data_IF_027261240355
#
_entry.id   IF_027261240355
#
_cell.length_a   1.000
_cell.length_b   1.000
_cell.length_c   1.000
_cell.angle_alpha   90.00
_cell.angle_beta   90.00
_cell.angle_gamma   90.00
#
_symmetry.space_group_name_H-M   'P 1'
#
loop_
_entity.id
_entity.type
_entity.pdbx_description
1 polymer ?
#
# COMPACT_ATOMS: atom_id res chain seq x y z
N UNK A 1 23.03 1.70 -30.18
CA UNK A 1 23.72 0.88 -29.06
C UNK A 1 23.32 -0.42 -29.41
N UNK A 2 24.46 -0.85 -28.84
CA UNK A 2 24.61 -2.45 -28.68
C UNK A 2 23.14 -3.04 -28.16
N UNK A 3 22.03 -3.76 -28.70
CA UNK A 3 21.06 -4.39 -27.62
C UNK A 3 22.03 -5.21 -26.35
N UNK A 4 21.19 -4.48 -25.14
CA UNK A 4 21.42 -5.55 -24.38
C UNK A 4 21.01 -7.01 -23.90
N UNK A 5 21.64 -7.83 -23.76
CA UNK A 5 21.07 -9.02 -23.51
C UNK A 5 19.77 -9.04 -22.50
N UNK A 6 18.77 -10.20 -23.01
CA UNK A 6 17.43 -10.10 -22.12
C UNK A 6 18.15 -10.31 -20.44
N UNK A 7 17.21 -9.61 -19.72
CA UNK A 7 17.50 -9.93 -18.51
C UNK A 7 17.08 -11.06 -17.88
N UNK A 8 17.98 -11.44 -17.00
CA UNK A 8 17.39 -13.01 -16.18
C UNK A 8 16.14 -12.99 -15.44
N UNK A 9 15.55 -13.84 -16.21
CA UNK A 9 13.65 -13.91 -16.13
C UNK A 9 13.60 -14.39 -14.41
N UNK A 10 12.54 -13.89 -13.73
CA UNK A 10 12.17 -13.91 -12.16
C UNK A 10 10.75 -15.00 -12.25
N UNK A 11 10.50 -15.94 -11.64
CA UNK A 11 9.50 -16.41 -11.24
C UNK A 11 8.32 -16.14 -9.99
N UNK A 12 7.52 -16.10 -10.44
CA UNK A 12 6.37 -16.22 -9.35
C UNK A 12 6.06 -17.31 -8.53
N UNK A 13 6.54 -17.85 -7.68
CA UNK A 13 6.26 -19.11 -7.23
C UNK A 13 5.18 -19.26 -6.18
N UNK A 14 4.73 -18.06 -5.31
CA UNK A 14 4.27 -18.04 -4.73
C UNK A 14 3.08 -16.68 -4.51
N UNK A 15 1.80 -16.41 -3.56
CA UNK A 15 1.66 -14.76 -3.64
C UNK A 15 0.30 -15.57 -2.62
N UNK A 16 -0.04 -14.04 -1.91
CA UNK A 16 -0.77 -13.73 -1.09
C UNK A 16 -1.54 -12.35 -0.84
N UNK A 17 -2.94 -13.00 -0.31
CA UNK A 17 -3.57 -10.82 -0.47
C UNK A 17 -4.71 -11.24 0.76
N UNK A 18 -5.01 -9.52 0.90
CA UNK A 18 -6.14 -9.56 1.18
C UNK A 18 -6.41 -7.82 0.62
N UNK A 19 -7.49 -8.31 0.01
CA UNK A 19 -8.34 -7.00 -0.83
C UNK A 19 -9.86 -7.09 -0.26
N UNK A 20 -10.60 -5.80 -0.59
CA UNK A 20 -12.02 -5.56 -0.66
C UNK A 20 -12.82 -6.61 -0.34
N UNK A 21 -13.89 -7.27 0.17
CA UNK A 21 -14.43 -8.43 -0.36
C UNK A 21 -13.73 -9.70 -0.46
N UNK A 22 -12.21 -9.55 -0.49
CA UNK A 22 -11.17 -11.25 -0.28
C UNK A 22 -10.12 -11.09 1.14
N UNK A 23 -10.46 -11.86 1.42
CA UNK A 23 -9.27 -12.06 2.90
C UNK A 23 -8.49 -13.44 2.30
N UNK A 24 -8.70 -13.43 1.47
CA UNK A 24 -7.33 -14.64 0.66
C UNK A 24 -7.35 -14.76 -1.49
N UNK A 25 -6.15 -14.98 -1.63
CA UNK A 25 -5.75 -15.42 -2.83
C UNK A 25 -7.67 -16.15 -3.36
N UNK A 26 -7.50 -17.25 -3.04
CA UNK A 26 -8.95 -17.95 -3.66
C UNK A 26 -9.92 -17.11 -3.80
N UNK A 27 -10.94 -16.38 -3.06
CA UNK A 27 -11.59 -15.55 -3.07
C UNK A 27 -11.41 -14.29 -4.10
N UNK A 28 -10.16 -13.31 -3.61
CA UNK A 28 -9.54 -12.35 -4.77
C UNK A 28 -10.01 -12.62 -6.01
N UNK A 29 -9.45 -13.91 -6.74
CA UNK A 29 -9.73 -14.53 -7.64
C UNK A 29 -11.14 -15.10 -8.08
N UNK A 30 -12.42 -15.51 -7.42
CA UNK A 30 -13.28 -16.09 -7.81
C UNK A 30 -13.99 -14.26 -7.69
N UNK A 31 -14.07 -13.08 -7.44
CA UNK A 31 -14.81 -11.93 -7.48
C UNK A 31 -14.27 -11.49 -8.53
N UNK A 32 -12.44 -11.40 -8.86
CA UNK A 32 -12.57 -11.29 -10.63
C UNK A 32 -13.30 -11.67 -11.93
N UNK A 33 -13.58 -12.84 -11.42
CA UNK A 33 -14.25 -14.35 -12.53
C UNK A 33 -15.74 -13.96 -12.43
N UNK A 34 -16.43 -13.61 -11.34
CA UNK A 34 -17.72 -12.87 -11.07
C UNK A 34 -17.68 -11.62 -11.45
N UNK A 35 -17.38 -11.02 -11.76
CA UNK A 35 -17.34 -9.28 -11.87
C UNK A 35 -17.98 -8.75 -10.75
N UNK A 36 -17.30 -8.81 -9.30
CA UNK A 36 -17.72 -8.13 -7.96
C UNK A 36 -17.10 -7.15 -7.60
N UNK A 37 -18.16 -6.42 -7.38
CA UNK A 37 -17.44 -4.89 -6.87
C UNK A 37 -17.78 -4.68 -5.44
N UNK A 38 -16.48 -4.46 -5.02
CA UNK A 38 -16.18 -4.63 -4.03
C UNK A 38 -16.07 -3.31 -3.16
N UNK A 39 -16.34 -2.38 -3.83
CA UNK A 39 -16.82 -0.69 -3.28
C UNK A 39 -17.91 -0.70 -2.36
N UNK A 40 -17.60 -0.42 -1.33
CA UNK A 40 -19.21 -0.10 0.08
C UNK A 40 -18.64 1.43 0.51
N UNK A 41 -20.10 1.99 1.06
CA UNK A 41 -19.69 3.02 2.09
C UNK A 41 -18.56 3.27 2.81
N UNK A 42 -18.14 3.91 3.28
CA UNK A 42 -17.09 4.01 4.80
C UNK A 42 -18.00 3.11 5.68
N UNK A 43 -17.25 2.71 6.63
CA UNK A 43 -17.42 1.75 7.78
C UNK A 43 -17.96 2.95 8.79
N UNK A 44 -19.22 3.07 9.50
CA UNK A 44 -19.42 4.14 10.69
C UNK A 44 -18.29 4.16 11.71
N UNK A 45 -17.94 2.95 12.05
CA UNK A 45 -16.89 3.47 13.16
C UNK A 45 -15.74 4.15 12.79
N UNK A 46 -15.42 4.20 11.24
CA UNK A 46 -14.55 4.84 11.09
C UNK A 46 -14.41 6.57 11.09
N UNK A 47 -15.66 7.03 10.87
CA UNK A 47 -15.64 8.51 10.86
C UNK A 47 -17.06 8.59 10.92
N UNK A 48 -17.45 9.92 11.25
CA UNK A 48 -18.94 10.31 12.18
C UNK A 48 -19.64 10.90 10.63
N UNK A 49 -20.94 10.32 10.64
CA UNK A 49 -21.52 11.23 9.43
C UNK A 49 -21.37 12.60 9.32
N UNK A 50 -21.22 13.30 10.45
CA UNK A 50 -20.67 14.76 10.19
C UNK A 50 -19.73 15.33 9.19
N UNK A 51 -19.03 14.57 8.89
CA UNK A 51 -17.49 14.51 7.55
C UNK A 51 -18.24 14.57 6.21
N UNK A 52 -19.17 14.15 6.05
CA UNK A 52 -19.76 13.78 4.88
C UNK A 52 -20.80 15.05 4.25
N UNK A 53 -20.02 15.74 3.73
CA UNK A 53 -20.72 17.04 2.74
C UNK A 53 -20.39 17.30 1.77
N UNK A 54 -21.00 16.38 0.59
CA UNK A 54 -20.72 16.85 -1.01
C UNK A 54 -20.60 18.05 -1.44
N UNK A 55 -21.52 18.68 -1.26
CA UNK A 55 -21.58 20.25 -1.50
C UNK A 55 -20.46 21.44 -1.08
N UNK A 56 -19.81 20.68 0.54
CA UNK A 56 -18.91 21.68 1.13
C UNK A 56 -17.26 21.47 0.29
N UNK A 57 -16.41 22.69 0.62
CA UNK A 57 -15.13 23.03 0.11
C UNK A 57 -14.31 23.16 1.61
N UNK A 58 -14.89 22.70 2.55
CA UNK A 58 -13.93 22.92 4.15
C UNK A 58 -13.25 22.01 4.09
N UNK A 59 -12.02 21.99 4.66
CA UNK A 59 -10.58 20.85 5.11
C UNK A 59 -11.50 19.57 5.97
N UNK A 60 -12.47 19.61 6.21
CA UNK A 60 -13.16 18.51 7.26
C UNK A 60 -14.29 18.41 6.67
N UNK A 61 -14.86 18.28 5.65
CA UNK A 61 -16.31 17.76 5.28
C UNK A 61 -15.26 17.10 3.60
N UNK A 62 -16.03 15.80 3.66
CA UNK A 62 -15.51 14.95 2.63
C UNK A 62 -17.00 14.73 1.39
N UNK A 63 -16.38 15.29 0.46
CA UNK A 63 -17.78 15.04 -0.77
C UNK A 63 -17.85 13.49 -1.09
N UNK A 64 -16.84 12.51 -0.90
CA UNK A 64 -16.79 11.06 -1.43
C UNK A 64 -16.64 10.29 0.00
N UNK A 65 -17.37 9.19 0.28
CA UNK A 65 -17.51 8.45 1.24
C UNK A 65 -17.55 6.88 0.97
N UNK A 66 -17.25 6.68 -0.38
CA UNK A 66 -17.19 5.15 -1.48
C UNK A 66 -15.84 4.99 -1.41
N UNK A 67 -15.14 3.66 -0.80
CA UNK A 67 -14.00 2.92 -1.09
C UNK A 67 -14.01 1.60 -0.93
N UNK A 68 -12.32 0.97 -1.09
CA UNK A 68 -12.54 -0.63 -0.72
C UNK A 68 -12.06 -0.39 0.55
N UNK A 69 -12.81 -1.07 1.71
CA UNK A 69 -12.23 -1.54 2.87
C UNK A 69 -12.20 -3.02 3.59
N UNK A 70 -11.05 -3.35 4.24
CA UNK A 70 -11.15 -4.36 4.72
C UNK A 70 -11.28 -4.77 6.14
N UNK A 71 -11.91 -4.17 6.60
CA UNK A 71 -12.13 -3.80 8.43
C UNK A 71 -12.61 -5.81 8.59
N UNK A 72 -13.55 -6.39 7.78
CA UNK A 72 -13.88 -7.92 8.01
C UNK A 72 -12.28 -8.93 8.42
N UNK A 73 -11.66 -8.53 7.40
CA UNK A 73 -10.00 -9.62 7.60
C UNK A 73 -9.18 -9.27 8.30
N UNK A 74 -9.18 -7.97 9.10
CA UNK A 74 -8.26 -7.72 9.75
C UNK A 74 -7.66 -9.03 11.18
N UNK A 75 -8.98 -9.54 11.40
CA UNK A 75 -8.42 -10.68 12.48
C UNK A 75 -6.60 -11.03 11.98
N UNK A 76 -6.30 -11.19 13.58
CA UNK A 76 -4.70 -11.57 13.80
C UNK A 76 -4.75 -12.57 14.69
N UNK A 77 -4.12 -13.67 15.06
CA UNK A 77 -3.51 -14.38 15.88
C UNK A 77 -2.60 -14.38 16.59
N UNK A 78 -2.17 -13.34 17.28
CA UNK A 78 -0.93 -13.20 17.91
C UNK A 78 0.31 -14.34 18.08
N UNK A 79 -0.41 -14.78 18.96
CA UNK A 79 0.37 -16.25 18.99
C UNK A 79 0.59 -17.26 18.06
N UNK A 80 0.12 -17.28 17.19
CA UNK A 80 0.25 -18.45 15.68
C UNK A 80 1.43 -17.79 15.15
N UNK A 81 1.74 -16.06 14.90
CA UNK A 81 2.85 -15.35 14.82
C UNK A 81 3.94 -14.98 15.50
N UNK A 82 3.43 -15.51 16.40
CA UNK A 82 4.97 -15.19 17.59
C UNK A 82 5.30 -13.89 17.94
N UNK A 83 4.23 -12.93 18.62
CA UNK A 83 3.66 -11.84 18.20
C UNK A 83 2.98 -11.66 20.13
N UNK A 84 4.00 -10.75 21.35
CA UNK A 84 2.90 -10.71 22.21
C UNK A 84 1.61 -10.08 22.16
N UNK A 85 0.91 -10.62 22.63
CA UNK A 85 -0.57 -10.00 22.61
C UNK A 85 -0.68 -8.74 22.58
N UNK A 86 -0.38 -8.18 23.86
CA UNK A 86 0.02 -6.59 24.33
C UNK A 86 0.92 -6.02 22.72
N UNK A 87 1.99 -6.72 22.24
CA UNK A 87 2.07 -5.53 21.38
C UNK A 87 1.73 -5.93 19.97
N UNK A 88 0.64 -6.45 20.04
CA UNK A 88 -0.41 -6.75 18.77
C UNK A 88 -1.13 -5.75 19.14
N UNK A 89 -1.99 -5.53 19.89
CA UNK A 89 -2.97 -4.55 20.30
C UNK A 89 -2.47 -3.06 20.12
N UNK A 90 -1.18 -2.74 20.29
CA UNK A 90 -0.63 -1.34 20.21
C UNK A 90 0.20 -1.40 18.85
N UNK A 91 0.31 -1.93 17.72
CA UNK A 91 0.63 -2.20 16.54
C UNK A 91 -0.15 -1.75 15.36
N UNK A 92 0.28 -0.97 14.62
CA UNK A 92 -0.75 -0.70 13.13
C UNK A 92 -0.41 -2.34 12.74
N UNK A 93 -1.89 -2.18 12.22
CA UNK A 93 -2.36 -3.54 11.51
C UNK A 93 -1.35 -3.43 10.28
N UNK A 94 -0.91 -2.13 9.61
CA UNK A 94 0.18 -2.72 8.42
C UNK A 94 1.46 -3.77 8.58
N UNK A 95 1.89 -3.61 10.31
CA UNK A 95 2.19 -4.39 10.53
C UNK A 95 1.89 -6.08 11.07
N UNK A 96 1.31 -6.24 11.12
CA UNK A 96 0.49 -7.42 11.70
C UNK A 96 -0.11 -8.10 10.15
N UNK A 97 -0.64 -7.49 9.44
CA UNK A 97 -1.39 -7.54 8.12
C UNK A 97 0.09 -8.34 7.34
N UNK A 98 1.21 -7.39 7.04
CA UNK A 98 2.04 -7.65 6.63
C UNK A 98 2.97 -9.49 6.78
N UNK A 99 2.60 -9.51 8.52
CA UNK A 99 3.37 -10.81 8.61
C UNK A 99 2.25 -11.95 7.96
N UNK A 100 0.92 -11.82 8.58
CA UNK A 100 0.11 -13.05 8.19
C UNK A 100 0.66 -13.09 6.44
N UNK A 101 0.17 -11.92 5.64
CA UNK A 101 0.32 -12.33 4.20
C UNK A 101 1.59 -12.72 3.57
N UNK A 102 3.10 -12.44 4.03
CA UNK A 102 4.14 -13.13 4.11
C UNK A 102 4.07 -14.54 4.21
N UNK A 103 3.46 -14.91 5.66
CA UNK A 103 3.97 -16.29 6.11
C UNK A 103 3.01 -17.24 4.99
N UNK A 104 1.50 -16.54 4.55
CA UNK A 104 0.72 -16.81 3.60
C UNK A 104 1.07 -17.61 2.48
N UNK A 105 2.12 -16.58 1.98
CA UNK A 105 3.02 -16.35 0.26
C UNK A 105 3.76 -17.28 0.66
N UNK A 106 4.75 -17.40 1.72
CA UNK A 106 5.43 -18.54 1.82
C UNK A 106 4.76 -19.74 1.67
N UNK A 107 3.48 -19.91 2.59
CA UNK A 107 2.85 -21.36 2.70
C UNK A 107 2.53 -21.63 1.02
N UNK A 108 1.89 -20.52 0.28
CA UNK A 108 1.41 -21.14 -1.22
C UNK A 108 2.85 -21.43 -1.69
N UNK A 109 3.56 -20.90 -1.56
CA UNK A 109 4.98 -21.52 -2.49
C UNK A 109 5.32 -22.66 -2.28
N UNK A 110 4.64 -23.34 -1.23
CA UNK A 110 5.08 -24.63 -0.52
C UNK A 110 6.47 -24.38 0.62
N UNK A 111 6.81 -23.51 0.97
CA UNK A 111 7.81 -22.92 1.99
C UNK A 111 7.13 -22.94 3.42
N UNK A 112 6.21 -23.57 3.64
CA UNK A 112 5.51 -23.03 5.09
C UNK A 112 5.99 -24.56 5.78
N UNK A 113 6.68 -25.48 5.74
CA UNK A 113 7.14 -26.77 6.22
C UNK A 113 8.33 -26.78 5.50
N UNK A 114 8.86 -26.49 4.62
CA UNK A 114 10.26 -27.42 3.45
C UNK A 114 11.05 -25.71 3.81
N UNK A 115 12.32 -26.15 4.13
CA UNK A 115 13.33 -25.50 4.77
C UNK A 115 13.84 -24.71 3.15
N UNK A 116 14.40 -23.30 3.49
CA UNK A 116 14.66 -22.60 1.91
C UNK A 116 15.42 -21.30 2.86
N UNK A 117 16.59 -20.56 1.83
CA UNK A 117 17.68 -20.13 2.31
C UNK A 117 17.47 -18.64 2.87
N UNK A 118 17.40 -19.12 4.11
CA UNK A 118 16.64 -17.69 5.07
C UNK A 118 17.73 -16.50 4.74
N UNK A 119 19.43 -17.34 5.25
CA UNK A 119 20.54 -16.05 5.03
C UNK A 119 20.41 -15.29 3.83
N UNK A 120 19.51 -15.47 2.67
CA UNK A 120 19.48 -15.26 1.34
C UNK A 120 18.43 -14.68 0.62
N UNK A 121 17.38 -14.51 1.94
CA UNK A 121 16.16 -14.11 1.45
C UNK A 121 15.81 -12.67 2.03
N UNK A 122 15.57 -11.99 1.09
CA UNK A 122 15.12 -10.59 1.81
C UNK A 122 13.24 -10.29 1.67
N UNK A 123 13.04 -8.74 2.25
CA UNK A 123 11.64 -8.37 1.67
C UNK A 123 11.64 -7.23 1.51
N UNK A 124 11.37 -6.88 0.41
CA UNK A 124 10.91 -5.23 -0.04
C UNK A 124 9.45 -5.33 -0.35
N UNK A 125 8.92 -4.03 0.58
CA UNK A 125 7.42 -3.57 0.61
C UNK A 125 6.77 -2.05 0.58
N UNK A 126 6.61 -2.17 -0.91
CA UNK A 126 6.22 -0.63 -1.10
C UNK A 126 4.69 -0.26 -0.03
N UNK A 127 5.16 0.96 0.83
CA UNK A 127 4.09 1.36 1.41
C UNK A 127 4.25 3.19 1.67
N UNK A 128 3.09 3.62 1.29
CA UNK A 128 2.36 5.11 0.91
C UNK A 128 3.37 5.65 2.55
N UNK A 129 3.58 6.83 3.14
CA UNK A 129 4.20 7.86 4.20
C UNK A 129 2.67 8.40 4.71
N UNK A 130 1.64 7.74 4.36
CA UNK A 130 0.62 8.28 5.19
C UNK A 130 0.36 8.63 6.71
N UNK A 131 -0.20 8.91 7.88
CA UNK A 131 -0.47 8.89 9.12
C UNK A 131 -0.88 7.60 9.60
N UNK A 132 0.00 7.38 10.23
CA UNK A 132 -0.55 6.01 11.18
C UNK A 132 -1.47 5.97 12.35
N UNK A 133 -1.97 5.65 12.68
CA UNK A 133 -2.99 4.99 13.66
C UNK A 133 -1.82 5.78 15.28
N UNK A 134 -0.73 5.37 15.11
CA UNK A 134 -0.19 5.67 16.22
C UNK A 134 0.46 7.17 16.47
N UNK A 135 0.74 7.78 15.05
CA UNK A 135 1.47 9.07 14.93
C UNK A 135 0.13 9.98 14.89
N UNK A 136 -1.21 9.78 14.71
CA UNK A 136 -2.29 10.57 15.01
C UNK A 136 -2.75 10.56 16.49
N UNK A 137 -2.63 9.56 17.32
CA UNK A 137 -2.52 9.49 18.76
C UNK A 137 -1.88 10.03 19.42
N UNK A 138 -0.48 10.39 18.97
CA UNK A 138 0.52 10.90 19.66
C UNK A 138 0.64 12.80 18.89
N UNK A 139 -0.28 12.53 18.14
CA UNK A 139 -0.35 14.88 17.89
C UNK A 139 -1.30 14.55 18.63
N UNK A 140 -2.58 13.86 18.90
CA UNK A 140 -4.02 14.04 20.17
C UNK A 140 -3.38 14.36 21.39
N UNK A 141 -2.53 13.38 21.85
CA UNK A 141 -1.79 13.01 23.20
C UNK A 141 -0.83 14.92 23.42
N UNK A 142 -0.61 15.16 22.46
CA UNK A 142 0.75 16.45 22.71
C UNK A 142 0.25 17.49 21.97
N UNK A 143 -0.10 17.83 20.87
CA UNK A 143 -0.66 19.13 20.46
C UNK A 143 -1.99 19.53 20.22
N UNK A 144 -3.27 18.59 20.06
CA UNK A 144 -4.37 19.25 19.98
C UNK A 144 -4.77 18.95 22.01
N UNK A 145 -4.27 18.65 22.79
CA UNK A 145 -4.12 18.51 24.32
C UNK A 145 -3.75 20.44 24.42
N UNK A 146 -2.40 20.36 23.88
CA UNK A 146 -2.23 21.91 24.18
C UNK A 146 -2.67 22.61 23.78
N UNK A 147 -3.35 22.71 21.99
CA UNK A 147 -3.68 23.86 21.72
C UNK A 147 -5.05 24.15 22.16
N UNK A 148 -5.68 22.79 22.84
CA UNK A 148 -7.16 23.26 23.47
C UNK A 148 -7.00 24.13 24.79
N UNK A 149 -6.20 23.43 25.06
CA UNK A 149 -5.82 24.33 26.44
C UNK A 149 -5.92 26.07 26.46
N UNK A 150 -4.48 26.30 25.44
CA UNK A 150 -4.21 27.18 24.63
C UNK A 150 -6.02 27.96 24.42
N UNK A 151 -6.48 27.68 23.28
CA UNK A 151 -7.72 28.36 23.20
C UNK A 151 -8.86 28.78 24.54
N UNK A 152 -8.78 27.71 25.56
CA UNK A 152 -9.60 27.68 26.28
C UNK A 152 -8.78 28.85 27.33
N UNK A 153 -8.06 29.38 27.66
CA UNK A 153 -6.90 30.43 28.11
C UNK A 153 -7.50 31.49 27.44
N UNK A 154 -7.57 31.59 26.25
CA UNK A 154 -7.39 32.83 25.44
C UNK A 154 -9.06 33.30 25.33
N UNK A 155 -9.86 32.80 25.17
CA UNK A 155 -11.23 32.66 25.50
C UNK A 155 -11.69 32.80 26.61
N UNK A 156 -11.17 32.17 27.86
CA UNK A 156 -11.67 32.35 29.50
C UNK A 156 -10.50 33.14 30.34
N UNK A 157 -10.45 34.52 30.01
CA UNK A 157 -9.35 34.66 30.96
C UNK A 157 -9.28 34.37 32.19
N UNK A 158 -10.10 33.80 32.58
CA UNK A 158 -10.22 33.62 34.63
C UNK A 158 -10.13 32.42 34.56
N UNK A 159 -10.34 31.39 33.85
CA UNK A 159 -9.80 29.94 34.12
C UNK A 159 -8.95 29.85 34.94
N UNK A 160 -9.05 29.11 36.10
CA UNK A 160 -8.10 29.02 37.24
C UNK A 160 -7.45 27.86 36.76
N UNK A 161 -5.40 27.43 37.28
CA UNK A 161 -5.36 26.43 36.62
C UNK A 161 -5.64 25.08 37.15
N UNK A 162 -6.42 25.18 38.19
CA UNK A 162 -7.48 23.78 38.36
C UNK A 162 -8.24 23.28 37.31
N UNK A 163 -9.02 24.12 37.10
CA UNK A 163 -9.81 23.69 36.25
C UNK A 163 -9.41 23.77 34.77
N UNK A 164 -8.31 24.05 33.87
CA UNK A 164 -7.25 23.77 33.34
C UNK A 164 -6.93 22.58 33.28
N UNK A 165 -6.39 22.09 34.59
CA UNK A 165 -5.42 20.69 34.87
C UNK A 165 -6.77 19.94 34.69
N UNK A 166 -8.06 20.18 35.21
CA UNK A 166 -9.12 19.01 35.26
C UNK A 166 -9.52 18.76 33.56
N UNK A 167 -9.83 20.05 32.70
CA UNK A 167 -10.20 19.46 31.36
C UNK A 167 -9.33 19.05 30.80
N UNK A 168 -7.76 19.19 30.93
CA UNK A 168 -6.59 18.48 30.51
C UNK A 168 -6.72 16.52 31.00
N UNK A 169 -6.87 16.64 32.23
CA UNK A 169 -7.67 15.49 32.56
C UNK A 169 -8.22 14.23 31.79
N UNK A 170 -9.73 14.93 31.96
CA UNK A 170 -10.95 14.57 30.94
C UNK A 170 -10.74 14.53 29.72
N UNK A 171 -9.55 15.14 28.93
CA UNK A 171 -9.45 14.89 27.85
C UNK A 171 -8.42 13.79 27.57
N UNK A 172 -7.66 13.72 27.81
CA UNK A 172 -6.33 12.58 28.14
C UNK A 172 -6.88 11.52 28.33
N UNK A 173 -8.54 11.32 29.26
CA UNK A 173 -8.89 10.07 29.68
C UNK A 173 -9.74 9.41 28.64
N UNK A 174 -10.46 10.23 27.07
CA UNK A 174 -11.00 9.84 26.13
C UNK A 174 -10.06 9.55 25.28
N UNK A 175 -8.67 9.91 25.25
CA UNK A 175 -7.96 9.68 24.09
C UNK A 175 -7.20 8.17 24.39
N UNK A 176 -7.03 7.41 23.23
CA UNK A 176 -6.67 5.85 23.11
C UNK A 176 -5.15 6.04 24.13
N UNK A 177 -5.10 4.97 24.30
CA UNK A 177 -3.59 4.13 25.02
C UNK A 177 -2.85 4.89 24.42
N UNK A 178 -1.40 5.62 24.37
CA UNK A 178 -0.76 5.90 23.90
C UNK A 178 1.05 5.29 24.86
N UNK A 179 2.02 4.50 24.36
CA UNK A 179 3.08 4.00 25.17
C UNK A 179 4.29 3.83 24.25
N UNK A 180 5.20 2.91 24.63
CA UNK A 180 6.16 2.67 23.88
C UNK A 180 5.92 1.36 22.31
N UNK A 181 4.94 0.45 22.69
CA UNK A 181 4.41 -0.29 21.57
C UNK A 181 3.80 0.01 20.89
N UNK A 182 3.04 1.47 21.34
CA UNK A 182 2.56 2.27 19.70
C UNK A 182 3.50 2.91 19.06
N UNK A 183 4.52 3.35 19.81
CA UNK A 183 5.55 3.70 19.41
C UNK A 183 6.83 3.12 18.19
N UNK A 184 6.27 2.40 18.71
CA UNK A 184 7.53 1.04 17.81
C UNK A 184 6.67 1.14 16.45
N UNK A 185 5.00 0.99 16.88
CA UNK A 185 4.40 0.39 15.45
C UNK A 185 4.42 2.12 14.58
N UNK A 186 4.73 2.76 14.99
CA UNK A 186 4.83 4.21 14.44
C UNK A 186 6.20 4.33 13.11
N UNK A 187 7.42 3.00 13.33
CA UNK A 187 8.22 3.40 11.84
C UNK A 187 7.44 2.53 10.61
N UNK A 188 7.81 3.10 10.18
CA UNK A 188 7.50 2.86 8.84
C UNK A 188 8.46 1.42 8.27
N UNK A 189 9.26 1.66 8.57
CA UNK A 189 10.40 0.27 8.27
C UNK A 189 10.26 -1.08 8.67
N UNK A 190 9.29 -1.44 10.23
CA UNK A 190 8.76 -2.13 10.87
C UNK A 190 7.76 -3.06 10.05
N UNK A 191 7.12 -2.51 9.21
CA UNK A 191 6.47 -3.91 8.20
C UNK A 191 7.19 -4.65 7.83
N UNK A 192 8.25 -3.93 7.25
CA UNK A 192 9.35 -5.34 6.28
C UNK A 192 9.89 -5.92 7.54
N UNK A 193 10.80 -5.08 8.85
CA UNK A 193 11.65 -5.83 9.44
C UNK A 193 11.09 -6.69 10.15
N UNK A 194 9.44 -6.61 10.51
CA UNK A 194 9.18 -7.40 11.44
C UNK A 194 8.94 -8.59 10.78
N UNK A 195 8.42 -8.90 9.71
CA UNK A 195 8.70 -10.12 8.94
C UNK A 195 9.41 -11.00 8.82
N UNK A 196 10.79 -10.15 8.63
CA UNK A 196 12.17 -10.57 8.48
C UNK A 196 12.77 -10.91 9.82
N UNK A 197 12.05 -10.51 10.94
CA UNK A 197 12.47 -10.63 12.46
C UNK A 197 11.54 -11.97 12.37
N UNK A 198 10.54 -12.16 12.30
CA UNK A 198 9.80 -13.10 12.59
C UNK A 198 9.99 -14.65 11.57
N UNK A 199 10.41 -14.70 10.53
CA UNK A 199 10.51 -16.19 9.47
C UNK A 199 12.51 -16.19 9.38
N UNK A 200 13.26 -14.60 9.92
CA UNK A 200 14.71 -15.48 10.41
C UNK A 200 15.21 -14.91 8.99
N UNK A 201 14.82 -13.82 8.30
CA UNK A 201 15.76 -13.86 7.57
C UNK A 201 16.44 -12.67 7.39
N UNK A 202 17.60 -12.87 6.63
CA UNK A 202 18.50 -12.14 6.95
C UNK A 202 19.38 -11.18 5.57
N UNK A 203 18.39 -11.45 4.46
CA UNK A 203 18.28 -10.48 3.65
C UNK A 203 18.24 -9.01 3.21
N UNK A 204 18.27 -7.97 2.58
CA UNK A 204 17.78 -6.93 2.68
C UNK A 204 16.37 -6.96 3.35
N UNK A 205 15.91 -5.85 3.97
CA UNK A 205 14.27 -5.46 4.59
C UNK A 205 14.27 -4.38 5.30
N UNK A 206 13.10 -3.65 4.22
CA UNK A 206 13.24 -2.02 3.95
C UNK A 206 11.86 -1.85 3.38
N UNK A 207 10.64 -1.13 3.62
CA UNK A 207 9.91 0.03 2.53
C UNK A 207 10.45 0.64 1.73
N UNK A 208 9.55 0.95 0.78
CA UNK A 208 10.00 1.73 -0.07
C UNK A 208 8.28 2.35 0.14
N UNK A 209 8.61 4.22 -0.53
CA UNK A 209 7.74 4.66 -1.33
C UNK A 209 7.81 5.48 -2.36
N UNK A 210 7.08 5.38 -2.76
CA UNK A 210 7.00 5.40 -4.54
C UNK A 210 5.53 6.17 -5.21
N UNK A 211 4.65 6.76 -3.73
CA UNK A 211 3.45 7.04 -4.17
C UNK A 211 2.59 5.61 -4.64
N UNK A 212 1.56 5.38 -5.71
CA UNK A 212 1.23 4.54 -6.35
C UNK A 212 2.16 3.61 -7.08
N UNK A 213 2.87 3.99 -7.29
CA UNK A 213 4.12 3.12 -7.93
C UNK A 213 4.65 1.79 -6.93
N UNK A 214 4.83 2.51 -5.48
CA UNK A 214 5.37 1.37 -4.74
C UNK A 214 5.57 0.49 -4.79
N UNK A 215 4.28 -0.38 -4.89
CA UNK A 215 4.49 -1.73 -4.85
C UNK A 215 5.42 -2.82 -6.15
N UNK A 216 4.77 -1.56 -7.35
CA UNK A 216 5.88 -2.34 -8.44
C UNK A 216 7.43 -1.85 -8.49
N UNK A 217 7.52 -0.26 -7.64
CA UNK A 217 9.11 -0.43 -7.01
C UNK A 217 10.06 -1.75 -6.54
N UNK A 218 9.07 -1.68 -5.40
CA UNK A 218 9.29 -3.17 -4.55
C UNK A 218 9.65 -4.68 -5.30
N UNK A 219 8.74 -4.76 -6.25
CA UNK A 219 9.19 -5.93 -7.10
C UNK A 219 10.45 -5.62 -8.44
N UNK A 220 10.52 -4.37 -8.21
CA UNK A 220 11.74 -4.27 -9.55
C UNK A 220 13.18 -4.52 -8.50
N UNK A 221 12.96 -3.78 -7.60
CA UNK A 221 14.17 -4.00 -6.51
C UNK A 221 14.35 -5.55 -5.95
N UNK A 222 13.27 -6.13 -6.05
CA UNK A 222 13.45 -7.32 -5.56
C UNK A 222 14.25 -8.21 -6.88
N UNK A 223 13.34 -7.92 -7.85
CA UNK A 223 13.95 -8.41 -9.06
C UNK A 223 15.68 -8.49 -9.24
N UNK A 224 16.02 -7.24 -8.91
CA UNK A 224 17.28 -6.69 -9.39
C UNK A 224 18.47 -7.60 -8.21
N UNK A 225 17.51 -7.54 -7.15
CA UNK A 225 18.43 -8.01 -5.67
C UNK A 225 18.51 -10.09 -6.36
N UNK A 226 18.03 -10.19 -7.40
CA UNK A 226 17.82 -11.58 -7.77
C UNK A 226 18.65 -11.96 -8.43
N UNK A 227 18.48 -10.66 -9.67
CA UNK A 227 19.40 -10.62 -10.73
C UNK A 227 21.10 -10.72 -10.43
N UNK A 228 21.33 -9.82 -9.25
CA UNK A 228 22.75 -9.93 -8.87
C UNK A 228 23.38 -10.72 -7.74
N UNK A 229 22.81 -11.73 -7.61
CA UNK A 229 22.70 -12.74 -6.68
C UNK A 229 22.64 -12.43 -5.46
N UNK A 230 22.45 -11.43 -5.13
CA UNK A 230 22.48 -10.41 -3.77
C UNK A 230 21.42 -11.35 -2.93
N UNK A 231 20.68 -11.98 -3.48
CA UNK A 231 19.35 -12.78 -2.81
C UNK A 231 19.14 -13.96 -3.44
N UNK A 232 18.48 -15.14 -3.26
CA UNK A 232 18.08 -16.27 -3.84
C UNK A 232 16.79 -16.51 -3.62
N UNK A 233 16.11 -15.67 -2.71
CA UNK A 233 14.60 -15.81 -2.76
C UNK A 233 14.00 -14.22 -2.10
N UNK A 234 12.90 -13.38 -2.80
CA UNK A 234 12.73 -12.77 -2.40
C UNK A 234 10.67 -12.71 -1.75
N UNK A 235 10.51 -11.77 -1.22
CA UNK A 235 9.52 -11.53 -0.33
C UNK A 235 9.08 -10.03 -1.37
N UNK A 236 8.03 -9.70 -2.12
CA UNK A 236 7.84 -8.31 -2.82
C UNK A 236 6.80 -7.94 -2.88
N UNK A 237 5.87 -6.66 -2.44
CA UNK A 237 4.58 -6.06 -2.97
C UNK A 237 4.41 -5.08 -2.02
N UNK A 238 3.17 -4.97 -1.65
CA UNK A 238 2.71 -3.50 -1.43
C UNK A 238 1.41 -3.37 -0.07
N UNK A 239 1.19 -2.40 0.15
CA UNK A 239 0.03 -2.42 1.04
C UNK A 239 -0.44 -1.01 1.26
N UNK A 240 -1.42 -0.67 2.06
CA UNK A 240 -2.45 0.80 2.04
C UNK A 240 -3.66 0.50 2.90
N UNK A 241 -3.41 0.41 4.22
CA UNK A 241 -4.31 0.32 5.48
C UNK A 241 -4.13 1.65 6.06
N UNK A 242 -4.55 3.25 5.00
CA UNK A 242 -4.42 4.50 6.06
C UNK A 242 -5.49 4.94 5.73
N UNK A 243 -6.90 4.97 5.61
CA UNK A 243 -8.55 5.64 5.15
C UNK A 243 -8.47 6.48 6.32
N UNK A 244 -8.49 6.94 7.15
CA UNK A 244 -8.90 7.80 8.05
C UNK A 244 -9.06 8.87 7.80
N UNK A 245 -9.62 9.93 8.35
CA UNK A 245 -9.88 11.09 8.40
C UNK A 245 -9.21 12.16 7.71
N UNK A 246 -7.70 11.69 7.96
CA UNK A 246 -6.52 12.75 7.48
C UNK A 246 -6.37 12.34 6.25
N UNK A 247 -6.48 11.31 5.74
CA UNK A 247 -6.39 10.42 4.49
C UNK A 247 -7.50 11.27 3.22
N UNK A 248 -9.01 10.94 3.89
CA UNK A 248 -9.57 11.62 2.72
C UNK A 248 -9.54 12.92 2.72
N UNK A 249 -9.43 14.14 4.20
CA UNK A 249 -8.96 15.29 4.00
C UNK A 249 -8.56 15.75 2.54
N UNK A 250 -7.31 15.09 2.81
CA UNK A 250 -6.04 15.03 1.96
C UNK A 250 -6.21 14.92 0.67
N UNK A 251 -7.02 13.78 0.01
CA UNK A 251 -7.57 13.27 -1.43
C UNK A 251 -8.57 13.72 -1.65
N UNK A 252 -9.65 15.19 -0.71
CA UNK A 252 -10.50 15.50 -0.76
C UNK A 252 -10.14 17.00 -1.13
N UNK A 253 -9.37 17.25 -0.45
CA UNK A 253 -8.54 18.77 -1.04
C UNK A 253 -7.79 18.93 -2.33
N UNK A 254 -7.10 17.73 -2.61
CA UNK A 254 -6.51 17.68 -3.99
C UNK A 254 -7.54 17.29 -5.06
N UNK A 255 -9.49 17.50 -4.40
CA UNK A 255 -10.12 17.13 -5.60
C UNK A 255 -9.80 15.45 -6.39
N UNK A 256 -8.97 14.63 -5.82
CA UNK A 256 -9.01 13.79 -6.37
C UNK A 256 -9.68 12.36 -6.68
N UNK A 257 -10.91 12.35 -5.46
CA UNK A 257 -11.69 11.30 -5.34
C UNK A 257 -12.79 11.47 -6.69
N UNK A 258 -13.53 10.61 -6.44
CA UNK A 258 -14.89 10.91 -7.25
C UNK A 258 -15.84 11.49 -6.94
N UNK A 259 -16.38 12.51 -7.40
CA UNK A 259 -17.68 13.08 -6.95
C UNK A 259 -18.77 12.11 -7.10
N UNK A 260 -19.19 11.61 -8.73
CA UNK A 260 -19.71 10.87 -9.02
C UNK A 260 -19.93 9.23 -7.64
N UNK A 261 -18.74 9.40 -7.14
CA UNK A 261 -18.70 8.09 -6.08
C UNK A 261 -18.67 6.66 -6.73
N UNK A 262 -18.39 6.92 -8.14
CA UNK A 262 -17.76 5.72 -8.58
C UNK A 262 -16.43 5.47 -9.52
N UNK A 263 -15.61 4.87 -9.66
CA UNK A 263 -14.35 4.92 -10.59
C UNK A 263 -15.02 4.21 -12.07
N UNK A 264 -14.49 5.22 -12.82
CA UNK A 264 -14.60 5.02 -14.48
C UNK A 264 -13.58 5.19 -15.53
N UNK A 265 -12.75 4.36 -15.49
CA UNK A 265 -11.57 4.45 -16.22
C UNK A 265 -11.64 4.35 -17.33
N UNK A 266 -11.35 5.60 -18.24
CA UNK A 266 -11.04 5.53 -19.82
C UNK A 266 -12.51 5.68 -20.41
N UNK A 267 -13.71 6.44 -19.41
CA UNK A 267 -14.62 6.78 -19.68
C UNK A 267 -14.48 8.73 -20.01
N UNK A 268 -15.96 8.66 -20.83
CA UNK A 268 -16.00 10.43 -20.64
C UNK A 268 -16.25 11.11 -19.30
N UNK A 269 -16.96 9.76 -18.82
CA UNK A 269 -17.13 10.60 -17.39
C UNK A 269 -16.55 10.52 -16.12
N UNK A 270 -15.39 10.11 -16.58
CA UNK A 270 -14.62 9.91 -15.57
C UNK A 270 -14.09 11.19 -14.56
N UNK A 271 -14.42 11.60 -13.32
CA UNK A 271 -14.01 12.21 -12.41
C UNK A 271 -13.33 11.84 -11.54
N UNK A 272 -12.84 11.11 -11.04
CA UNK A 272 -11.73 10.53 -10.18
C UNK A 272 -11.78 9.49 -9.69
N UNK A 273 -10.46 9.09 -8.49
CA UNK A 273 -10.54 7.87 -7.91
C UNK A 273 -11.52 7.45 -7.21
N UNK A 274 -11.18 5.99 -6.80
CA UNK A 274 -12.07 5.64 -5.23
C UNK A 274 -10.79 4.97 -4.54
N UNK A 275 -10.25 5.28 -3.33
CA UNK A 275 -9.10 4.56 -2.42
C UNK A 275 -9.70 3.72 -2.30
N UNK A 276 -9.14 2.45 -1.88
CA UNK A 276 -8.96 1.15 -1.59
C UNK A 276 -8.02 0.42 -0.99
N UNK A 277 -8.48 0.12 0.43
CA UNK A 277 -7.47 -0.72 1.35
C UNK A 277 -6.57 -2.36 0.59
N UNK A 278 -5.99 -2.31 0.91
CA UNK A 278 -5.27 -3.91 0.91
C UNK A 278 -3.80 -4.00 1.09
N UNK A 279 -3.67 -4.85 1.04
CA UNK A 279 -2.10 -6.02 1.16
C UNK A 279 -2.16 -7.04 -0.27
N UNK A 280 -0.42 -6.70 -1.26
CA UNK A 280 -0.49 -8.18 -1.88
C UNK A 280 1.01 -8.46 -1.71
N UNK A 281 1.35 -9.68 -1.28
CA UNK A 281 2.48 -10.14 -1.21
C UNK A 281 2.84 -11.04 -2.65
N UNK A 282 4.05 -11.24 -3.17
CA UNK A 282 4.63 -12.26 -4.07
C UNK A 282 5.79 -12.87 -3.45
N UNK A 283 6.19 -14.09 -3.77
CA UNK A 283 7.16 -14.70 -3.50
C UNK A 283 8.26 -14.89 -4.92
N UNK A 284 9.50 -14.66 -4.76
CA UNK A 284 10.07 -14.23 -6.50
C UNK A 284 11.56 -15.02 -6.21
N UNK A 285 11.64 -15.54 -7.60
CA UNK A 285 13.09 -16.66 -7.50
C UNK A 285 13.33 -16.50 -9.06
N UNK A 286 14.73 -16.38 -8.51
CA UNK A 286 15.36 -16.63 -10.60
C UNK A 286 14.46 -17.95 -10.90
N UNK A 287 14.28 -18.01 -12.62
CA UNK A 287 13.49 -18.62 -13.47
C UNK A 287 14.07 -20.19 -12.85
N UNK A 288 15.19 -20.29 -13.36
CA UNK A 288 16.18 -21.02 -13.08
C UNK A 288 16.48 -21.88 -11.79
N UNK A 289 16.50 -20.87 -11.13
CA UNK A 289 16.29 -21.37 -9.48
C UNK A 289 14.88 -22.15 -9.03
N UNK A 290 14.40 -22.04 -9.77
CA UNK A 290 12.85 -22.29 -9.52
C UNK A 290 12.42 -23.58 -9.95
N UNK A 291 13.17 -23.60 -11.55
CA UNK A 291 12.77 -24.95 -12.10
C UNK A 291 13.63 -26.20 -11.48
N UNK A 292 14.94 -25.75 -11.01
CA UNK A 292 15.65 -26.47 -10.14
C UNK A 292 15.18 -27.02 -9.50
N UNK A 293 14.98 -26.36 -8.39
CA UNK A 293 13.86 -26.59 -6.77
C UNK A 293 12.46 -27.31 -7.15
N UNK A 294 11.95 -27.49 -8.29
CA UNK A 294 10.79 -27.85 -8.40
C UNK A 294 9.76 -27.06 -7.74
N UNK A 295 9.25 -26.08 -7.95
CA UNK A 295 8.71 -25.04 -7.83
C UNK A 295 7.48 -24.59 -8.24
N UNK A 296 6.14 -24.49 -8.32
CA UNK A 296 5.04 -24.26 -8.80
C UNK A 296 5.38 -22.02 -9.32
N UNK A 297 5.24 -22.21 -10.72
CA UNK A 297 5.53 -21.26 -11.25
C UNK A 297 4.08 -20.80 -11.49
N UNK A 298 3.49 -19.27 -11.03
CA UNK A 298 2.47 -18.61 -11.33
C UNK A 298 2.51 -18.34 -12.59
N UNK A 299 3.65 -17.13 -13.07
CA UNK A 299 4.12 -16.75 -13.95
C UNK A 299 5.83 -16.03 -13.95
N UNK A 300 6.20 -15.62 -15.21
CA UNK A 300 7.42 -15.18 -15.12
C UNK A 300 7.64 -13.48 -15.28
N UNK A 301 8.05 -13.00 -14.66
CA UNK A 301 8.46 -11.44 -14.48
C UNK A 301 10.36 -11.28 -15.84
N UNK A 302 9.41 -11.10 -17.01
CA UNK A 302 10.54 -11.03 -18.16
C UNK A 302 10.95 -9.57 -18.01
N UNK A 303 9.95 -8.11 -18.19
CA UNK A 303 10.70 -7.25 -17.68
C UNK A 303 10.21 -6.53 -16.74
N UNK A 304 10.93 -5.24 -15.77
CA UNK A 304 10.61 -4.29 -14.71
C UNK A 304 10.97 -3.85 -14.80
N UNK A 305 10.44 -1.91 -14.93
CA UNK A 305 11.80 -0.96 -14.97
C UNK A 305 10.40 0.17 -14.35
N UNK A 306 11.20 1.55 -14.35
CA UNK A 306 10.70 2.57 -13.40
C UNK A 306 11.21 3.80 -14.11
N UNK A 307 11.05 4.91 -14.45
CA UNK A 307 11.03 6.46 -14.71
C UNK A 307 10.69 7.42 -13.82
N UNK A 308 11.23 8.36 -14.12
CA UNK A 308 10.52 9.79 -13.71
C UNK A 308 10.08 10.63 -14.52
N UNK A 309 8.78 11.30 -14.45
CA UNK A 309 8.87 12.18 -15.45
C UNK A 309 9.46 13.26 -15.88
N UNK A 310 10.69 14.04 -14.94
CA UNK A 310 11.35 14.76 -15.01
C UNK A 310 10.91 15.94 -14.82
N UNK A 311 11.17 17.17 -15.63
CA UNK A 311 10.67 18.21 -15.44
C UNK A 311 9.32 18.33 -16.50
N UNK A 312 8.19 18.43 -15.67
CA UNK A 312 6.95 18.45 -16.68
C UNK A 312 6.18 20.11 -16.33
N UNK A 313 5.09 20.32 -16.43
CA UNK A 313 4.47 21.48 -16.29
C UNK A 313 4.18 21.98 -15.12
N UNK A 314 3.56 20.62 -14.25
CA UNK A 314 3.19 20.46 -12.76
C UNK A 314 3.81 19.42 -11.80
N UNK A 315 4.00 19.41 -10.97
CA UNK A 315 4.86 18.12 -9.92
C UNK A 315 3.51 16.97 -10.14
N UNK A 316 2.39 17.59 -10.30
CA UNK A 316 1.41 16.14 -10.30
C UNK A 316 0.69 15.96 -11.30
N UNK A 317 1.14 16.72 -12.39
CA UNK A 317 0.60 16.20 -13.84
C UNK A 317 1.38 15.34 -14.33
N UNK A 318 0.69 14.26 -15.05
CA UNK A 318 0.95 13.12 -16.02
C UNK A 318 2.25 13.38 -17.17
N UNK A 319 2.62 12.46 -16.98
CA UNK A 319 3.77 12.84 -18.66
C UNK A 319 3.86 11.39 -19.29
N UNK A 320 3.28 11.71 -20.44
CA UNK A 320 3.31 10.87 -21.53
C UNK A 320 4.89 10.50 -21.77
N UNK A 321 5.90 10.93 -21.96
CA UNK A 321 7.08 11.10 -22.07
C UNK A 321 7.43 9.87 -20.82
N UNK A 322 7.66 10.08 -19.80
CA UNK A 322 8.17 10.04 -18.27
C UNK A 322 7.79 8.06 -18.80
N UNK A 323 6.21 8.43 -18.69
CA UNK A 323 5.56 6.50 -18.83
C UNK A 323 6.13 5.95 -20.12
N UNK A 324 6.17 6.70 -21.35
CA UNK A 324 7.19 5.96 -22.64
C UNK A 324 8.39 5.25 -22.28
N UNK A 325 8.94 5.89 -21.50
CA UNK A 325 10.08 5.76 -20.90
C UNK A 325 10.52 4.62 -19.88
N UNK A 326 8.99 4.80 -19.19
CA UNK A 326 9.28 3.48 -18.43
C UNK A 326 8.89 2.74 -19.15
N UNK A 327 7.78 2.18 -20.01
CA UNK A 327 7.37 1.36 -20.81
C UNK A 327 8.74 0.61 -21.51
N UNK A 328 9.51 1.52 -22.67
CA UNK A 328 10.69 1.18 -22.81
C UNK A 328 11.76 0.49 -22.44
N UNK A 329 12.45 1.03 -20.96
CA UNK A 329 13.18 0.22 -20.39
C UNK A 329 13.06 -1.29 -19.83
N UNK A 330 11.39 -1.34 -19.26
CA UNK A 330 10.80 -2.27 -18.98
C UNK A 330 10.67 -3.43 -20.26
N UNK A 331 10.21 -3.20 -21.43
CA UNK A 331 10.27 -3.48 -22.85
C UNK A 331 11.93 -4.08 -23.31
N UNK A 332 13.04 -3.21 -23.31
CA UNK A 332 14.67 -3.58 -23.83
C UNK A 332 15.10 -4.83 -22.76
N UNK A 333 14.17 -5.09 -21.94
CA UNK A 333 14.81 -6.08 -20.79
C UNK A 333 14.07 -7.73 -21.44
N UNK A 334 13.48 -7.91 -22.32
CA UNK A 334 12.75 -8.83 -23.05
C UNK A 334 12.83 -8.92 -24.36
N UNK A 335 12.67 -10.46 -25.08
CA UNK A 335 12.66 -10.57 -26.06
C UNK A 335 11.18 -10.50 -26.21
N UNK A 336 10.46 -10.20 -25.85
CA UNK A 336 8.98 -10.82 -26.44
C UNK A 336 8.58 -9.24 -27.38
N UNK A 337 8.15 -9.65 -28.58
CA UNK A 337 7.00 -8.90 -29.52
C UNK A 337 6.21 -8.25 -28.65
N UNK A 338 5.60 -6.95 -29.26
CA UNK A 338 4.35 -6.29 -28.39
C UNK A 338 2.90 -6.75 -29.28
N UNK A 339 3.62 -7.66 -30.22
CA UNK A 339 2.56 -8.35 -31.07
C UNK A 339 1.92 -9.63 -30.60
N UNK A 340 2.77 -9.90 -29.28
CA UNK A 340 2.16 -11.06 -28.64
C UNK A 340 1.59 -10.87 -27.51
N UNK A 341 0.89 -9.61 -27.18
CA UNK A 341 0.41 -9.30 -25.69
C UNK A 341 -0.69 -9.31 -25.85
N UNK A 342 -1.06 -9.94 -24.93
CA UNK A 342 -2.67 -10.90 -24.89
C UNK A 342 -3.49 -9.91 -23.90
N UNK A 343 -2.74 -9.15 -23.17
CA UNK A 343 -3.50 -8.60 -21.93
C UNK A 343 -2.97 -7.47 -21.50
N UNK A 344 -3.55 -6.22 -21.13
CA UNK A 344 -2.76 -4.69 -20.66
C UNK A 344 -3.68 -4.64 -19.78
N UNK A 345 -2.99 -4.49 -18.38
CA UNK A 345 -3.68 -4.05 -17.21
C UNK A 345 -3.36 -2.64 -17.15
N UNK A 346 -3.76 -1.66 -17.38
CA UNK A 346 -3.32 -0.08 -17.33
C UNK A 346 -3.88 0.52 -15.95
N UNK A 347 -2.88 1.41 -15.87
CA UNK A 347 -2.96 2.06 -14.12
C UNK A 347 -4.83 2.59 -13.83
N UNK A 348 -5.04 3.16 -14.79
CA UNK A 348 -6.61 3.42 -15.60
C UNK A 348 -7.45 4.20 -13.88
N UNK A 349 -6.37 5.37 -13.84
CA UNK A 349 -7.44 6.33 -12.62
C UNK A 349 -8.73 6.56 -12.23
N UNK A 350 -9.14 6.43 -13.71
CA UNK A 350 -10.47 7.28 -13.70
C UNK A 350 -10.66 9.21 -13.36
N UNK A 351 -9.35 9.63 -13.39
CA UNK A 351 -8.82 11.04 -13.57
C UNK A 351 -8.89 11.80 -14.99
N UNK A 352 -9.34 12.58 -15.89
CA UNK A 352 -9.34 13.13 -17.28
C UNK A 352 -8.15 13.45 -17.25
N UNK A 353 -7.36 13.52 -16.89
CA UNK A 353 -6.03 14.20 -17.58
C UNK A 353 -4.98 12.70 -17.32
N UNK A 354 -5.03 12.23 -16.43
CA UNK A 354 -4.24 10.66 -16.44
C UNK A 354 -4.56 9.67 -17.25
N UNK A 355 -6.47 9.53 -17.31
CA UNK A 355 -6.79 8.58 -18.60
C UNK A 355 -6.56 8.89 -19.78
N UNK A 356 -6.52 9.95 -20.47
CA UNK A 356 -6.22 10.91 -21.77
C UNK A 356 -3.98 10.47 -21.43
N UNK A 357 -3.49 10.68 -20.43
CA UNK A 357 -1.84 10.60 -20.39
C UNK A 357 -1.74 9.24 -21.07
N UNK A 358 -2.30 8.39 -19.90
CA UNK A 358 -2.28 6.64 -20.63
C UNK A 358 -2.40 6.34 -21.92
N UNK A 359 -3.59 6.75 -21.92
CA UNK A 359 -4.43 6.37 -23.93
C UNK A 359 -3.26 7.06 -24.65
N UNK A 360 -2.73 8.06 -24.67
CA UNK A 360 -1.53 8.50 -25.45
C UNK A 360 -0.23 7.98 -25.40
N UNK A 361 0.18 7.19 -24.13
CA UNK A 361 0.99 6.69 -24.13
C UNK A 361 0.92 5.28 -25.12
N UNK A 362 0.20 4.76 -24.39
CA UNK A 362 -0.70 3.05 -25.16
C UNK A 362 0.09 3.16 -26.65
N UNK A 363 -1.02 4.20 -27.13
CA UNK A 363 -0.94 4.51 -28.51
C UNK A 363 0.50 4.91 -29.13
N UNK A 364 0.96 5.52 -28.32
CA UNK A 364 2.56 5.39 -29.06
C UNK A 364 3.15 4.38 -28.74
N UNK A 365 3.23 3.50 -28.05
CA UNK A 365 4.09 2.60 -27.44
C UNK A 365 3.87 1.42 -28.75
N UNK A 366 2.56 0.83 -28.68
CA UNK A 366 2.13 -0.21 -29.42
C UNK A 366 1.44 0.43 -31.08
#
# INVERSE_FOLDING_TARGET
MKAKPPSEPIAIIGMACIYPGAPNLKRYWDNIVNGVDAISDVPEQRWASVFYDPDSTEIDRFYCRRGGFVDEYVDFDPLKYGVMPKAAGSADPDQLLSLRVGVEALGDAGYGSRDFPRERTGVIIGRGNYLSAGTLRLEQHVRLVQQTLQTLQDLIPDISAEQLQKIREQIKSKLDYYGPDVAVGMIPNLVASRLANRLDLHGPAYTVDAACASSLIAIEQACDALRSHQCDMMLAGGLHFTHDLTFWATFCQLGALSRAQTVRPFSADADGILAGEGIGMLVLKRLHDAERDDDRIYAVINGVASASDGRSSSLLAPSVDGQLLALRRAWMQTDLDRDQLGLLEAHGTGTPAGDQAELLTLQKFF
#
